data_IF_407801232647
#
_entry.id   IF_407801232647
#
_cell.length_a   1.000
_cell.length_b   1.000
_cell.length_c   1.000
_cell.angle_alpha   90.00
_cell.angle_beta   90.00
_cell.angle_gamma   90.00
#
_symmetry.space_group_name_H-M   'P 1'
#
loop_
_entity.id
_entity.type
_entity.pdbx_description
1 polymer ?
#
# COMPACT_ATOMS: atom_id res chain seq x y z
N UNK A 1 10.12 5.80 -30.30
CA UNK A 1 9.93 6.98 -29.34
C UNK A 1 8.86 6.65 -28.82
N UNK A 2 8.66 6.42 -27.62
CA UNK A 2 7.76 5.94 -26.35
C UNK A 2 7.08 7.60 -25.75
N UNK A 3 6.06 7.77 -26.42
CA UNK A 3 5.30 8.98 -26.28
C UNK A 3 5.32 8.95 -24.43
N UNK A 4 5.77 9.83 -23.56
CA UNK A 4 5.63 10.28 -22.58
C UNK A 4 4.09 10.30 -21.81
N UNK A 5 3.30 9.57 -21.79
CA UNK A 5 1.65 9.78 -21.91
C UNK A 5 1.66 9.97 -20.54
N UNK A 6 2.63 9.37 -19.47
CA UNK A 6 2.15 9.61 -17.92
C UNK A 6 2.29 11.18 -17.27
N UNK A 7 3.30 12.16 -18.26
CA UNK A 7 3.62 12.95 -18.36
C UNK A 7 1.89 13.91 -18.25
N UNK A 8 1.30 13.79 -18.76
CA UNK A 8 -0.08 14.49 -18.58
C UNK A 8 -0.75 14.95 -17.76
N UNK A 9 -0.50 13.91 -16.78
CA UNK A 9 -1.37 14.11 -15.57
C UNK A 9 -0.84 14.65 -14.59
N UNK A 10 0.95 15.34 -14.34
CA UNK A 10 1.37 15.71 -13.74
C UNK A 10 2.46 17.05 -14.67
N UNK A 11 1.03 18.12 -14.72
CA UNK A 11 1.87 19.28 -15.23
C UNK A 11 3.01 20.34 -14.53
N UNK A 12 4.39 19.79 -14.86
CA UNK A 12 5.73 20.41 -14.46
C UNK A 12 5.34 21.88 -14.01
N UNK A 13 5.41 21.80 -12.39
CA UNK A 13 5.48 23.67 -12.67
C UNK A 13 5.94 24.61 -13.57
N UNK A 14 5.22 25.40 -14.36
CA UNK A 14 6.07 26.17 -15.23
C UNK A 14 7.32 27.22 -14.34
N UNK A 15 7.77 28.05 -15.07
CA UNK A 15 9.09 28.82 -14.62
C UNK A 15 8.47 29.52 -13.68
N UNK A 16 7.46 30.10 -13.12
CA UNK A 16 7.36 31.05 -12.11
C UNK A 16 6.88 29.79 -11.33
N UNK A 17 6.02 28.79 -11.14
CA UNK A 17 6.03 27.61 -10.21
C UNK A 17 7.26 27.03 -9.24
N UNK A 18 8.62 27.16 -10.82
CA UNK A 18 9.19 26.36 -9.84
C UNK A 18 10.15 27.81 -9.34
N UNK A 19 10.11 28.75 -9.73
CA UNK A 19 10.50 30.33 -8.81
C UNK A 19 9.95 29.92 -7.29
N UNK A 20 8.40 29.77 -7.33
CA UNK A 20 7.75 29.92 -6.23
C UNK A 20 8.66 29.12 -5.25
N UNK A 21 8.35 27.83 -5.31
CA UNK A 21 8.66 26.16 -4.82
C UNK A 21 10.21 26.59 -4.31
N UNK A 22 11.07 27.25 -5.09
CA UNK A 22 12.50 27.13 -4.63
C UNK A 22 12.51 28.18 -3.38
N UNK A 23 11.57 29.52 -3.53
CA UNK A 23 11.45 30.40 -2.68
C UNK A 23 10.91 29.49 -1.47
N UNK A 24 9.93 29.28 -1.65
CA UNK A 24 9.04 28.19 -0.30
C UNK A 24 9.74 27.62 0.11
N UNK A 25 10.99 26.29 -0.40
CA UNK A 25 11.79 25.17 0.34
C UNK A 25 13.11 26.12 0.70
N UNK A 26 13.38 27.38 0.49
CA UNK A 26 14.69 28.22 0.89
C UNK A 26 13.99 28.97 2.28
N UNK A 27 12.75 28.89 2.40
CA UNK A 27 11.85 29.94 3.56
C UNK A 27 11.87 29.15 4.38
N UNK A 28 11.14 27.67 4.15
CA UNK A 28 11.24 26.75 4.99
C UNK A 28 12.32 25.72 5.33
N UNK A 29 13.31 26.05 4.47
CA UNK A 29 14.58 25.60 5.21
C UNK A 29 15.32 26.43 6.06
N UNK A 30 15.28 28.16 5.73
CA UNK A 30 15.46 28.89 6.98
C UNK A 30 14.84 28.78 8.45
N UNK A 31 13.62 28.76 8.46
CA UNK A 31 12.61 28.65 9.57
C UNK A 31 13.40 27.18 10.27
N UNK A 32 12.87 25.91 9.56
CA UNK A 32 13.92 25.14 10.27
C UNK A 32 15.25 25.04 10.42
N UNK A 33 16.39 25.38 10.06
CA UNK A 33 17.42 25.90 10.97
C UNK A 33 17.29 27.20 12.02
N UNK A 34 16.03 27.74 11.95
CA UNK A 34 15.98 29.29 13.40
C UNK A 34 15.51 28.06 14.18
N UNK A 35 14.26 27.40 13.87
CA UNK A 35 13.88 26.77 14.92
C UNK A 35 15.17 25.76 15.88
N UNK A 36 15.73 24.78 15.33
CA UNK A 36 16.81 24.02 15.25
C UNK A 36 17.85 24.59 15.96
N UNK A 37 18.35 25.99 15.73
CA UNK A 37 19.32 26.93 16.48
C UNK A 37 19.05 27.55 17.85
N UNK A 38 17.48 27.37 18.06
CA UNK A 38 16.69 28.20 19.30
C UNK A 38 16.61 26.90 20.05
N UNK A 39 15.86 25.24 18.97
CA UNK A 39 16.28 24.27 20.39
C UNK A 39 17.41 24.08 21.08
N UNK A 40 18.00 24.06 20.08
CA UNK A 40 19.97 23.82 20.99
C UNK A 40 20.38 25.01 21.72
N UNK A 41 19.85 25.90 21.55
CA UNK A 41 20.61 26.94 22.81
C UNK A 41 19.31 26.73 24.03
N UNK A 42 17.99 26.33 23.31
CA UNK A 42 17.40 26.21 25.10
C UNK A 42 17.81 24.66 25.62
N UNK A 43 18.49 23.93 24.83
CA UNK A 43 19.03 22.53 25.15
C UNK A 43 20.48 22.70 25.78
N UNK A 44 21.04 23.61 25.43
CA UNK A 44 22.52 24.42 26.08
C UNK A 44 22.22 25.04 27.42
N UNK A 45 21.62 26.18 27.13
CA UNK A 45 20.99 26.72 28.06
C UNK A 45 19.40 26.53 28.72
N UNK A 46 18.90 25.63 29.67
CA UNK A 46 17.69 25.49 29.95
C UNK A 46 17.70 26.01 31.28
N UNK A 47 16.10 27.35 31.37
CA UNK A 47 16.16 28.35 32.51
C UNK A 47 16.29 27.61 33.78
N UNK A 48 15.52 26.31 34.29
CA UNK A 48 15.50 25.78 35.12
C UNK A 48 16.45 24.37 35.12
N UNK A 49 17.82 24.35 34.83
CA UNK A 49 18.25 23.20 35.07
C UNK A 49 19.38 23.26 34.29
N UNK A 50 20.16 21.74 33.96
CA UNK A 50 21.98 21.48 33.51
C UNK A 50 21.49 21.37 32.00
N UNK A 51 22.65 21.83 31.85
CA UNK A 51 23.25 21.90 30.09
C UNK A 51 22.46 20.14 29.76
N UNK A 52 21.35 20.04 29.03
CA UNK A 52 21.20 18.67 28.48
C UNK A 52 22.51 18.43 27.54
N UNK A 53 23.14 19.06 26.64
CA UNK A 53 24.40 18.72 25.71
C UNK A 53 25.89 18.72 26.78
N UNK A 54 25.72 18.34 28.07
CA UNK A 54 26.77 18.25 28.89
C UNK A 54 27.39 16.45 28.81
N UNK A 55 28.59 16.35 28.54
CA UNK A 55 28.93 14.79 28.63
C UNK A 55 28.46 14.16 29.85
N UNK A 56 28.67 14.57 30.86
CA UNK A 56 27.65 13.98 31.83
C UNK A 56 26.75 13.50 32.11
N UNK A 57 25.77 13.62 31.37
CA UNK A 57 24.36 13.26 31.28
C UNK A 57 24.46 11.85 29.80
N UNK A 58 25.00 12.42 29.12
CA UNK A 58 25.56 11.34 28.00
C UNK A 58 26.28 10.14 28.48
N UNK A 59 27.03 9.71 29.44
CA UNK A 59 28.05 9.27 29.77
C UNK A 59 27.51 7.80 30.29
N UNK A 60 26.11 8.01 31.14
CA UNK A 60 24.93 6.89 31.37
C UNK A 60 24.40 6.44 30.59
N UNK A 61 24.11 6.92 29.80
CA UNK A 61 23.45 7.02 28.42
C UNK A 61 24.13 5.80 27.22
N UNK A 62 25.70 5.62 27.52
CA UNK A 62 26.19 5.38 26.65
C UNK A 62 27.25 4.24 27.18
N UNK A 63 27.05 4.14 28.55
CA UNK A 63 27.89 3.13 29.49
C UNK A 63 27.40 1.61 28.67
N UNK A 64 28.35 0.41 28.57
CA UNK A 64 28.23 -1.05 28.97
C UNK A 64 27.03 -1.73 29.72
N UNK A 65 26.82 -0.73 31.13
CA UNK A 65 25.74 -1.34 32.11
C UNK A 65 24.06 -1.11 31.22
N UNK A 66 24.05 -0.02 30.61
CA UNK A 66 23.08 0.73 29.92
C UNK A 66 22.54 -0.12 28.43
N UNK A 67 23.49 -0.59 28.29
CA UNK A 67 23.27 -1.28 26.44
C UNK A 67 22.78 -2.90 27.25
N UNK A 68 23.60 -3.47 28.05
CA UNK A 68 23.57 -5.21 28.74
C UNK A 68 22.28 -4.98 29.34
N UNK A 69 21.86 -4.36 30.16
CA UNK A 69 20.34 -4.18 31.57
C UNK A 69 19.21 -3.07 30.36
N UNK A 70 19.28 -2.64 29.98
CA UNK A 70 18.74 -1.77 29.50
C UNK A 70 18.13 -2.09 28.10
N UNK A 71 18.85 -1.28 26.83
CA UNK A 71 18.39 -1.20 25.04
C UNK A 71 18.75 -2.54 24.81
N UNK A 72 19.55 -3.82 25.24
CA UNK A 72 19.58 -4.89 24.68
C UNK A 72 18.23 -5.98 25.11
N UNK A 73 17.93 -5.63 26.36
CA UNK A 73 16.75 -6.65 26.76
C UNK A 73 15.63 -5.82 25.95
N UNK A 74 15.06 -4.51 26.37
CA UNK A 74 14.03 -3.61 25.63
C UNK A 74 14.09 -3.87 24.49
N UNK A 75 15.36 -4.32 23.41
CA UNK A 75 15.30 -4.35 22.01
C UNK A 75 14.78 -5.83 21.98
N UNK A 76 15.26 -6.74 22.37
CA UNK A 76 14.73 -8.27 22.18
C UNK A 76 13.51 -8.12 23.06
N UNK A 77 12.74 -7.34 23.73
CA UNK A 77 11.01 -7.37 24.11
C UNK A 77 10.36 -7.12 22.74
N UNK A 78 10.90 -5.78 22.29
CA UNK A 78 10.13 -5.65 21.40
C UNK A 78 10.62 -6.33 20.04
N UNK A 79 11.62 -6.89 20.00
CA UNK A 79 11.65 -7.81 18.53
C UNK A 79 10.52 -9.21 18.94
N UNK A 80 10.95 -9.40 19.51
CA UNK A 80 9.79 -10.83 20.09
C UNK A 80 8.34 -10.57 20.19
N UNK A 81 7.94 -9.21 20.66
CA UNK A 81 6.85 -9.10 19.98
C UNK A 81 6.27 -9.20 18.94
N UNK A 82 7.18 -7.81 18.30
CA UNK A 82 6.57 -7.73 16.84
C UNK A 82 6.28 -9.44 16.04
N UNK A 83 7.92 -10.32 16.55
CA UNK A 83 7.58 -11.76 15.72
C UNK A 83 5.92 -12.44 15.52
N UNK A 84 5.84 -12.44 17.00
CA UNK A 84 4.56 -12.83 16.90
C UNK A 84 3.34 -12.31 16.79
N UNK A 85 3.18 -10.98 16.67
CA UNK A 85 2.38 -9.86 16.64
C UNK A 85 2.46 -10.36 14.61
N UNK A 86 3.52 -10.10 13.98
CA UNK A 86 3.02 -10.37 12.68
C UNK A 86 2.78 -11.85 12.19
N UNK A 87 3.44 -12.83 12.83
CA UNK A 87 2.87 -13.84 12.63
C UNK A 87 1.11 -13.78 13.01
N UNK A 88 0.93 -13.79 13.87
CA UNK A 88 -0.54 -13.44 14.32
C UNK A 88 -1.58 -12.73 13.31
N UNK A 89 -0.62 -11.83 12.94
CA UNK A 89 -1.52 -10.58 11.97
C UNK A 89 -1.43 -11.50 10.67
N UNK A 90 -0.47 -11.94 9.96
CA UNK A 90 -0.46 -12.58 9.04
C UNK A 90 -1.51 -13.98 9.06
N UNK A 91 -2.05 -14.51 10.28
CA UNK A 91 -2.85 -15.66 9.99
C UNK A 91 -4.11 -15.26 10.26
N UNK A 92 -4.27 -13.48 11.21
CA UNK A 92 -5.54 -13.47 11.40
C UNK A 92 -6.32 -12.64 9.56
N UNK A 93 -5.58 -11.91 9.03
CA UNK A 93 -5.83 -11.46 7.94
C UNK A 93 -5.81 -11.79 7.04
N UNK A 94 -5.19 -13.64 6.63
CA UNK A 94 -5.27 -14.41 5.58
C UNK A 94 -7.16 -14.84 5.82
N UNK A 95 -7.19 -15.32 7.00
CA UNK A 95 -9.00 -15.61 7.53
C UNK A 95 -9.76 -14.79 7.24
N UNK A 96 -9.40 -13.80 7.45
CA UNK A 96 -11.04 -12.80 7.46
C UNK A 96 -10.68 -11.59 6.05
N UNK A 97 -9.62 -11.97 5.59
CA UNK A 97 -9.33 -11.09 4.13
C UNK A 97 -10.06 -12.21 3.32
N UNK A 98 -9.76 -13.65 3.22
CA UNK A 98 -10.22 -14.72 2.58
C UNK A 98 -11.72 -14.72 2.76
N UNK A 99 -12.33 -14.63 4.11
CA UNK A 99 -13.72 -14.68 4.47
C UNK A 99 -14.56 -13.71 3.70
N UNK A 100 -13.96 -12.67 3.68
CA UNK A 100 -14.65 -11.57 2.47
C UNK A 100 -14.90 -11.46 1.51
N UNK A 101 -14.36 -12.63 0.69
CA UNK A 101 -13.97 -13.10 -0.61
C UNK A 101 -14.82 -14.11 -1.41
N UNK A 102 -15.25 -15.18 -0.05
CA UNK A 102 -16.12 -16.01 -0.52
C UNK A 102 -17.47 -15.74 -0.74
N UNK A 103 -18.57 -16.42 -1.37
CA UNK A 103 -19.49 -16.01 -2.05
C UNK A 103 -20.66 -16.48 -0.80
N UNK A 104 -20.39 -17.30 0.02
CA UNK A 104 -21.24 -16.85 1.76
C UNK A 104 -21.48 -15.92 1.78
N UNK A 105 -23.13 -15.11 2.14
CA UNK A 105 -23.04 -13.95 2.36
C UNK A 105 -22.92 -13.81 3.94
N UNK A 106 -23.32 -15.09 4.63
CA UNK A 106 -23.06 -14.58 6.72
C UNK A 106 -21.17 -14.37 6.85
N UNK A 107 -20.65 -15.78 5.70
CA UNK A 107 -19.21 -15.84 6.25
C UNK A 107 -18.57 -14.07 5.69
N UNK A 108 -18.64 -13.67 4.89
CA UNK A 108 -18.44 -12.71 4.06
C UNK A 108 -18.71 -11.12 4.79
N UNK A 109 -20.07 -10.88 5.59
CA UNK A 109 -20.55 -10.21 6.21
C UNK A 109 -20.29 -10.16 7.68
N UNK A 110 -20.18 -11.42 8.24
CA UNK A 110 -19.25 -11.43 9.59
C UNK A 110 -17.79 -10.94 9.71
N UNK A 111 -17.31 -11.71 8.15
CA UNK A 111 -15.84 -11.05 8.37
C UNK A 111 -15.15 -10.01 7.89
N UNK A 112 -16.16 -9.62 7.68
CA UNK A 112 -16.06 -7.73 6.77
C UNK A 112 -16.63 -7.10 8.36
N UNK A 113 -17.43 -7.12 9.13
CA UNK A 113 -18.01 -6.45 10.37
C UNK A 113 -16.68 -6.80 11.69
N UNK A 114 -15.80 -7.77 11.26
CA UNK A 114 -14.93 -8.09 12.43
C UNK A 114 -13.54 -7.06 11.72
N UNK A 115 -13.31 -7.04 10.46
CA UNK A 115 -12.39 -6.43 10.23
C UNK A 115 -12.85 -4.90 9.83
N UNK A 116 -13.90 -4.27 10.01
CA UNK A 116 -13.94 -3.19 10.06
C UNK A 116 -14.27 -2.46 11.44
N UNK A 117 -14.33 -3.75 12.21
CA UNK A 117 -14.25 -3.31 13.34
C UNK A 117 -12.75 -3.05 14.24
N UNK A 118 -11.80 -4.36 14.15
CA UNK A 118 -10.71 -4.01 13.94
C UNK A 118 -9.89 -2.96 13.63
N UNK A 119 -10.32 -2.33 12.50
CA UNK A 119 -9.95 -1.05 11.74
C UNK A 119 -10.61 0.26 12.60
N UNK A 120 -11.27 0.46 12.86
CA UNK A 120 -12.00 1.33 13.83
C UNK A 120 -11.26 1.74 14.88
N UNK A 121 -11.17 0.56 15.92
CA UNK A 121 -10.81 0.91 16.81
C UNK A 121 -9.16 1.41 17.08
N UNK A 122 -8.87 2.30 17.51
CA UNK A 122 -7.50 2.32 17.84
C UNK A 122 -6.78 1.83 18.99
N UNK A 123 -5.37 1.08 18.35
CA UNK A 123 -4.31 0.00 18.76
C UNK A 123 -4.29 0.27 20.25
N UNK A 124 -3.67 1.49 20.48
CA UNK A 124 -3.74 1.82 22.23
C UNK A 124 -4.69 2.03 22.93
N UNK A 125 -5.91 1.33 22.49
CA UNK A 125 -7.34 1.38 23.01
C UNK A 125 -7.53 -0.25 23.13
N UNK A 126 -6.93 -1.01 22.44
CA UNK A 126 -7.42 -2.72 22.42
C UNK A 126 -6.22 -2.52 23.29
N UNK A 127 -4.68 -1.96 23.48
CA UNK A 127 -3.75 -2.35 23.99
C UNK A 127 -3.80 -2.34 25.64
N UNK A 128 -4.73 -1.06 26.22
CA UNK A 128 -5.35 -0.98 27.20
C UNK A 128 -6.20 -2.26 27.90
N UNK A 129 -7.36 -2.20 27.21
CA UNK A 129 -8.25 -3.11 26.85
C UNK A 129 -8.03 -4.29 27.81
N UNK A 130 -7.06 -5.38 26.82
CA UNK A 130 -6.50 -6.25 26.79
C UNK A 130 -5.51 -6.32 28.23
N UNK A 131 -4.45 -5.62 28.74
CA UNK A 131 -3.97 -5.70 29.46
C UNK A 131 -4.68 -5.51 30.83
N UNK A 132 -5.41 -4.89 30.86
CA UNK A 132 -7.00 -4.73 32.18
C UNK A 132 -7.43 -5.93 32.02
N UNK A 133 -7.84 -6.43 31.44
CA UNK A 133 -8.60 -7.65 31.01
C UNK A 133 -7.65 -8.78 31.81
N UNK A 134 -6.36 -9.11 31.13
CA UNK A 134 -5.75 -9.79 31.30
C UNK A 134 -4.71 -10.03 32.80
N UNK A 135 -4.39 -8.77 33.23
CA UNK A 135 -4.24 -8.66 34.59
C UNK A 135 -5.51 -8.78 35.56
N UNK A 136 -6.69 -8.61 35.17
CA UNK A 136 -8.07 -9.08 35.82
C UNK A 136 -8.28 -10.60 35.33
N UNK A 137 -7.90 -11.03 34.83
CA UNK A 137 -7.60 -12.88 34.72
C UNK A 137 -6.73 -13.61 35.38
N UNK A 138 -5.78 -12.34 36.23
CA UNK A 138 -4.39 -13.41 36.14
C UNK A 138 -3.41 -13.79 35.35
N UNK A 139 -3.78 -13.32 34.44
CA UNK A 139 -2.64 -14.25 33.65
C UNK A 139 -1.02 -13.94 33.52
N UNK A 140 -0.02 -14.45 33.21
CA UNK A 140 1.37 -14.42 33.33
C UNK A 140 1.34 -13.27 32.06
N UNK A 141 2.53 -12.04 32.81
CA UNK A 141 3.22 -11.31 31.63
C UNK A 141 1.51 -10.18 30.84
N UNK A 142 1.00 -9.96 31.96
CA UNK A 142 -0.54 -9.14 30.46
C UNK A 142 0.04 -8.37 29.86
N UNK A 143 0.92 -7.39 30.47
CA UNK A 143 1.51 -6.47 29.24
C UNK A 143 1.65 -7.11 27.85
N UNK A 144 2.30 -7.80 28.20
CA UNK A 144 3.01 -8.52 26.62
C UNK A 144 2.09 -9.09 25.87
N UNK A 145 1.44 -9.53 26.21
CA UNK A 145 -0.38 -10.83 25.53
C UNK A 145 -1.11 -9.39 24.83
N UNK A 146 -0.90 -8.17 25.47
CA UNK A 146 -1.80 -6.93 25.19
C UNK A 146 -1.16 -6.73 24.45
N UNK A 147 -0.16 -6.21 24.46
CA UNK A 147 0.62 -5.58 23.15
C UNK A 147 0.26 -6.92 21.76
N UNK A 148 0.72 -8.03 21.94
CA UNK A 148 0.50 -9.01 20.93
C UNK A 148 -0.91 -9.10 20.46
N UNK A 149 -1.44 -9.10 21.25
CA UNK A 149 -3.54 -9.66 20.56
C UNK A 149 -3.79 -8.60 19.92
N UNK A 150 -3.20 -6.77 20.40
CA UNK A 150 -3.96 -6.05 19.85
C UNK A 150 -3.06 -5.63 18.77
N UNK A 151 -1.98 -5.45 18.24
CA UNK A 151 -1.43 -5.89 17.38
C UNK A 151 -1.79 -6.86 15.86
N UNK A 152 -2.07 -7.91 16.89
CA UNK A 152 -2.32 -9.24 15.68
C UNK A 152 -3.98 -8.55 15.15
N UNK A 153 -4.91 -7.92 16.33
CA UNK A 153 -6.03 -7.93 15.63
C UNK A 153 -5.96 -6.53 14.65
N UNK A 154 -5.57 -5.16 15.05
CA UNK A 154 -5.14 -4.11 14.41
C UNK A 154 -4.77 -4.70 13.09
N UNK A 155 -3.31 -4.51 13.39
CA UNK A 155 -2.33 -4.84 11.55
C UNK A 155 -3.22 -6.25 11.23
N UNK A 156 -3.55 -7.22 11.56
CA UNK A 156 -4.40 -8.49 10.99
C UNK A 156 -5.26 -8.06 10.17
N UNK A 157 -6.04 -6.80 10.91
CA UNK A 157 -7.32 -6.37 9.96
C UNK A 157 -6.53 -5.96 8.51
N UNK A 158 -5.52 -5.04 8.66
CA UNK A 158 -4.85 -4.25 7.59
C UNK A 158 -4.42 -5.08 6.62
N UNK A 159 -3.71 -6.59 7.07
CA UNK A 159 -3.46 -7.31 6.12
C UNK A 159 -4.51 -7.84 5.25
N UNK A 160 -5.71 -8.32 6.39
CA UNK A 160 -7.34 -8.51 5.48
C UNK A 160 -7.66 -7.93 4.30
N UNK A 161 -7.37 -6.34 4.50
CA UNK A 161 -7.66 -5.61 3.87
C UNK A 161 -6.60 -5.32 2.29
N UNK A 162 -5.32 -5.49 2.57
CA UNK A 162 -4.28 -6.08 1.38
C UNK A 162 -4.72 -7.41 0.87
N UNK A 163 -4.98 -8.06 1.20
CA UNK A 163 -5.53 -9.90 0.69
C UNK A 163 -6.97 -9.46 -0.47
N UNK A 164 -8.17 -8.46 0.30
CA UNK A 164 -9.17 -8.10 -0.12
C UNK A 164 -9.04 -7.62 -1.87
N UNK A 165 -7.99 -6.36 -1.33
CA UNK A 165 -7.67 -5.48 -2.77
C UNK A 165 -6.66 -5.82 -3.73
N UNK A 166 -5.80 -6.84 -2.91
CA UNK A 166 -4.87 -7.51 -3.71
C UNK A 166 -5.95 -8.65 -5.29
N UNK A 167 -6.75 -9.26 -4.37
CA UNK A 167 -7.73 -9.96 -5.26
C UNK A 167 -8.22 -9.38 -5.92
N UNK A 168 -9.03 -8.04 -5.84
CA UNK A 168 -9.53 -7.10 -6.38
C UNK A 168 -9.00 -6.67 -7.35
N UNK A 169 -7.50 -6.71 -7.33
CA UNK A 169 -6.55 -5.74 -8.64
C UNK A 169 -6.31 -6.79 -9.72
N UNK A 170 -6.74 -8.33 -9.33
CA UNK A 170 -6.22 -8.93 -10.18
C UNK A 170 -6.95 -8.62 -11.81
N UNK A 171 -6.53 -9.02 -12.82
CA UNK A 171 -7.25 -9.18 -14.17
C UNK A 171 -8.27 -9.88 -14.13
N UNK A 172 -9.55 -9.74 -14.78
CA UNK A 172 -10.49 -10.53 -14.80
C UNK A 172 -10.36 -11.47 -15.45
N UNK A 173 -9.80 -11.33 -16.22
CA UNK A 173 -9.75 -12.92 -17.30
C UNK A 173 -9.01 -14.02 -16.41
N UNK A 174 -7.93 -13.91 -15.67
CA UNK A 174 -7.32 -15.10 -14.75
C UNK A 174 -9.18 -16.01 -13.93
N UNK A 175 -10.18 -14.89 -13.29
CA UNK A 175 -11.17 -15.36 -12.98
C UNK A 175 -11.87 -15.80 -14.20
N UNK A 176 -12.18 -15.26 -15.30
CA UNK A 176 -12.96 -15.69 -16.15
C UNK A 176 -12.51 -16.75 -16.87
N UNK A 177 -11.37 -17.46 -17.28
CA UNK A 177 -10.75 -18.56 -17.74
C UNK A 177 -10.75 -19.57 -16.83
N UNK A 178 -10.46 -19.27 -14.98
CA UNK A 178 -10.79 -20.39 -14.48
C UNK A 178 -12.71 -21.01 -14.12
N UNK A 179 -13.65 -20.28 -14.57
CA UNK A 179 -15.02 -20.28 -13.93
C UNK A 179 -14.90 -20.88 -15.81
N UNK A 180 -14.56 -20.96 -17.09
CA UNK A 180 -14.69 -21.18 -18.16
C UNK A 180 -13.94 -22.82 -18.19
N UNK A 181 -13.51 -22.89 -17.40
CA UNK A 181 -12.55 -24.86 -17.14
C UNK A 181 -13.24 -25.57 -16.38
N UNK A 182 -14.42 -25.04 -15.55
CA UNK A 182 -15.52 -25.76 -14.81
C UNK A 182 -15.24 -25.61 -13.21
N UNK A 183 -14.28 -24.73 -13.19
CA UNK A 183 -14.43 -24.51 -11.45
C UNK A 183 -15.07 -23.93 -10.94
N UNK A 184 -15.52 -23.77 -9.72
CA UNK A 184 -16.73 -23.31 -8.89
C UNK A 184 -15.61 -22.18 -8.17
N UNK A 185 -16.93 -21.14 -8.20
CA UNK A 185 -16.03 -19.54 -7.38
C UNK A 185 -15.20 -19.94 -6.49
N UNK A 186 -15.15 -20.55 -5.79
CA UNK A 186 -14.79 -20.99 -3.94
C UNK A 186 -13.24 -21.71 -4.56
N UNK A 187 -12.79 -22.14 -5.60
CA UNK A 187 -11.95 -23.32 -6.28
C UNK A 187 -11.01 -22.43 -6.76
N UNK A 188 -12.11 -21.13 -7.55
CA UNK A 188 -11.32 -20.43 -8.76
C UNK A 188 -10.54 -19.23 -7.35
N UNK A 189 -10.92 -18.42 -6.31
CA UNK A 189 -10.54 -17.79 -5.19
C UNK A 189 -9.49 -18.47 -4.79
N UNK A 190 -9.55 -19.82 -4.43
CA UNK A 190 -8.60 -20.48 -3.44
C UNK A 190 -7.15 -20.87 -4.04
N UNK A 191 -7.73 -21.37 -5.35
CA UNK A 191 -6.44 -22.40 -6.42
C UNK A 191 -5.72 -21.08 -7.45
N UNK A 192 -6.21 -20.04 -7.79
CA UNK A 192 -5.70 -19.06 -8.70
C UNK A 192 -5.81 -17.50 -8.25
N UNK A 193 -6.62 -17.11 -7.53
CA UNK A 193 -6.86 -15.58 -7.38
C UNK A 193 -6.02 -15.01 -5.91
N UNK A 194 -6.29 -16.49 -4.90
CA UNK A 194 -5.40 -15.64 -3.62
C UNK A 194 -4.03 -15.68 -4.13
N UNK A 195 -3.53 -17.10 -4.23
CA UNK A 195 -1.94 -17.40 -4.30
C UNK A 195 -1.22 -16.15 -5.32
N UNK A 196 -1.64 -15.48 -6.18
CA UNK A 196 -1.55 -14.55 -6.99
C UNK A 196 -1.56 -13.26 -6.34
N UNK A 197 -2.71 -13.40 -5.60
CA UNK A 197 -2.85 -11.95 -4.52
C UNK A 197 -1.46 -11.67 -4.11
N UNK A 198 -1.44 -12.52 -3.14
CA UNK A 198 -0.31 -13.15 -1.76
C UNK A 198 0.95 -12.60 -2.64
N UNK A 199 0.84 -13.01 -3.72
CA UNK A 199 2.62 -12.53 -4.16
C UNK A 199 2.59 -11.48 -5.12
N UNK A 200 1.67 -10.84 -5.11
CA UNK A 200 1.29 -9.01 -5.44
C UNK A 200 1.77 -8.12 -4.55
N UNK A 201 1.10 -8.55 -3.40
CA UNK A 201 0.89 -7.64 -2.09
C UNK A 201 1.75 -7.99 -1.50
N UNK A 202 3.20 -8.66 -1.86
CA UNK A 202 4.33 -9.06 -0.85
C UNK A 202 5.49 -7.50 -0.32
N UNK A 203 5.16 -6.93 -1.16
CA UNK A 203 6.05 -5.79 -0.77
C UNK A 203 5.33 -4.77 0.16
N UNK A 204 3.87 -4.80 -0.11
CA UNK A 204 3.26 -4.11 0.93
C UNK A 204 3.04 -4.75 2.37
N UNK A 205 2.82 -6.14 2.05
CA UNK A 205 2.57 -7.14 3.39
C UNK A 205 4.10 -6.78 4.39
N UNK A 206 5.67 -6.89 3.46
CA UNK A 206 7.11 -6.45 4.00
C UNK A 206 6.98 -5.09 5.03
N UNK A 207 6.32 -4.00 3.83
CA UNK A 207 6.25 -2.64 4.56
C UNK A 207 5.51 -2.80 6.38
N UNK A 208 4.36 -3.23 5.93
CA UNK A 208 3.81 -3.60 7.14
C UNK A 208 4.44 -4.00 8.67
N UNK A 209 5.47 -4.92 8.43
CA UNK A 209 6.65 -5.37 9.30
C UNK A 209 7.22 -4.53 10.22
N UNK A 210 7.33 -3.45 9.74
CA UNK A 210 7.98 -1.79 10.20
C UNK A 210 7.09 -1.11 10.88
N UNK A 211 5.80 -1.01 10.49
CA UNK A 211 4.80 -0.17 11.51
C UNK A 211 4.48 -1.43 12.29
N UNK A 212 4.43 -2.80 12.51
CA UNK A 212 4.04 -3.10 13.78
C UNK A 212 5.43 -3.64 14.34
N UNK A 213 6.10 -3.03 14.11
CA UNK A 213 7.62 -2.83 15.18
C UNK A 213 7.30 -1.18 15.75
N UNK A 214 7.19 -0.67 15.36
CA UNK A 214 6.94 0.83 15.92
C UNK A 214 6.05 0.76 16.65
N UNK A 215 4.57 -0.14 16.31
CA UNK A 215 3.81 0.41 16.87
C UNK A 215 3.91 -0.31 18.06
N UNK A 216 4.82 -1.24 18.86
CA UNK A 216 5.46 -1.93 20.12
C UNK A 216 5.27 -1.07 20.79
N UNK A 217 6.49 0.08 20.68
CA UNK A 217 6.35 1.43 21.62
C UNK A 217 5.19 1.75 22.09
N UNK A 218 3.87 1.75 21.53
CA UNK A 218 2.71 2.08 22.21
C UNK A 218 2.13 1.45 23.79
N UNK A 219 3.21 -0.22 23.44
CA UNK A 219 3.06 -0.92 24.90
C UNK A 219 3.76 -0.07 26.21
N UNK A 220 4.84 0.78 25.60
CA UNK A 220 5.12 1.50 26.69
C UNK A 220 4.47 1.93 28.24
N UNK A 221 3.22 2.74 27.01
CA UNK A 221 2.19 3.49 28.07
C UNK A 221 1.26 2.11 29.01
N UNK A 222 0.94 1.42 28.80
CA UNK A 222 0.88 0.16 29.98
C UNK A 222 1.87 -0.77 30.27
N UNK A 223 3.23 -0.33 30.47
CA UNK A 223 4.44 -0.79 31.13
C UNK A 223 5.29 -1.77 30.30
N UNK A 224 4.92 -2.40 29.72
CA UNK A 224 5.59 -2.97 28.61
C UNK A 224 6.82 -2.95 28.63
N UNK A 225 7.57 -4.10 28.66
CA UNK A 225 8.93 -3.61 29.42
C UNK A 225 9.92 -3.56 27.57
N UNK A 226 9.70 -2.83 26.36
CA UNK A 226 9.74 -2.80 25.16
C UNK A 226 11.31 -2.21 25.60
N UNK A 227 11.93 -1.52 24.12
CA UNK A 227 13.06 -0.87 24.37
C UNK A 227 12.66 0.62 24.84
N UNK A 228 11.33 1.15 24.30
CA UNK A 228 11.34 2.69 24.71
C UNK A 228 10.86 2.59 26.32
N UNK A 229 10.25 1.45 27.09
CA UNK A 229 10.20 1.71 28.56
C UNK A 229 11.33 1.57 28.83
N UNK A 230 12.39 0.88 28.65
CA UNK A 230 13.73 0.44 29.40
C UNK A 230 14.41 1.83 29.14
N UNK A 231 14.36 2.10 28.32
CA UNK A 231 15.39 3.72 27.90
C UNK A 231 14.48 4.64 28.57
N UNK A 232 13.21 4.96 28.78
CA UNK A 232 12.68 5.45 30.16
C UNK A 232 13.02 5.52 31.91
N UNK A 233 13.09 3.91 32.03
CA UNK A 233 13.34 3.63 33.11
C UNK A 233 14.95 3.90 33.32
N UNK A 234 15.86 3.96 32.76
CA UNK A 234 17.16 4.41 32.35
C UNK A 234 17.59 5.42 32.79
N UNK A 235 16.92 6.69 31.91
CA UNK A 235 17.23 8.07 32.03
C UNK A 235 16.15 8.09 33.43
N UNK A 236 14.90 7.74 34.21
CA UNK A 236 14.94 8.06 35.21
C UNK A 236 15.87 7.78 36.41
N UNK A 237 16.12 6.73 36.42
CA UNK A 237 17.33 6.39 37.62
C UNK A 237 18.76 6.94 37.46
N UNK A 238 19.31 7.97 36.06
CA UNK A 238 20.28 8.78 35.83
C UNK A 238 19.72 10.35 35.59
N UNK A 239 18.35 10.28 35.82
CA UNK A 239 17.83 12.30 35.70
C UNK A 239 18.51 12.81 33.96
N UNK A 240 18.27 11.84 32.99
CA UNK A 240 18.71 11.75 31.30
C UNK A 240 18.31 11.35 30.66
N UNK A 241 16.72 11.63 30.68
CA UNK A 241 15.84 11.20 29.62
C UNK A 241 15.93 11.06 28.44
N UNK A 242 16.33 12.73 27.90
CA UNK A 242 16.63 12.89 26.59
C UNK A 242 17.95 12.15 26.13
N UNK A 243 18.59 11.93 26.56
CA UNK A 243 20.05 11.26 26.12
C UNK A 243 19.53 9.65 26.08
N UNK A 244 19.14 9.21 26.79
CA UNK A 244 18.48 7.64 26.45
C UNK A 244 17.15 7.68 25.56
N UNK A 245 16.41 8.51 25.62
CA UNK A 245 15.25 8.67 24.85
C UNK A 245 16.16 9.01 23.02
N UNK A 246 17.15 9.46 22.86
CA UNK A 246 17.84 10.01 21.80
C UNK A 246 18.96 8.49 21.24
N UNK A 247 19.25 7.95 21.89
CA UNK A 247 20.05 6.54 22.20
C UNK A 247 19.14 5.42 21.42
N UNK A 248 17.61 5.89 22.23
CA UNK A 248 16.32 4.58 21.74
C UNK A 248 16.03 5.04 20.45
N UNK A 249 15.86 6.14 19.71
CA UNK A 249 15.68 6.43 18.62
C UNK A 249 16.43 5.84 17.58
N UNK A 250 17.91 6.14 17.96
CA UNK A 250 19.23 5.73 17.36
C UNK A 250 19.06 4.16 16.75
N UNK A 251 18.28 3.40 17.92
CA UNK A 251 18.52 2.11 17.84
C UNK A 251 17.32 1.40 17.10
N UNK A 252 16.02 1.75 17.27
CA UNK A 252 14.95 2.40 16.35
C UNK A 252 15.05 2.43 15.26
N UNK A 253 15.58 3.41 14.81
CA UNK A 253 15.83 3.99 13.25
C UNK A 253 16.58 2.53 12.30
N UNK A 254 17.89 2.23 13.21
CA UNK A 254 18.78 1.06 12.46
C UNK A 254 17.67 -0.11 12.34
N UNK A 255 17.01 -0.58 13.88
CA UNK A 255 16.53 -1.57 13.28
C UNK A 255 14.97 -2.22 12.52
N UNK A 256 14.72 -0.65 12.39
CA UNK A 256 13.64 -0.28 11.32
C UNK A 256 13.99 0.02 9.84
N UNK A 257 15.56 1.01 9.99
CA UNK A 257 16.33 0.78 8.75
C UNK A 257 16.70 -0.51 8.19
N UNK A 258 17.26 -1.56 8.90
CA UNK A 258 17.57 -2.81 8.57
C UNK A 258 16.32 -4.22 7.69
N UNK A 259 14.92 -3.45 8.81
CA UNK A 259 13.97 -4.09 8.54
C UNK A 259 13.36 -3.76 6.61
N UNK A 260 13.55 -2.78 6.61
CA UNK A 260 12.69 -1.83 5.22
C UNK A 260 14.22 -2.33 4.14
N UNK A 261 15.68 -2.74 4.49
CA UNK A 261 16.73 -3.53 3.36
C UNK A 261 16.13 -4.67 3.34
N UNK A 262 15.41 -5.66 4.57
CA UNK A 262 14.62 -6.35 4.04
C UNK A 262 13.59 -6.54 2.75
N UNK A 263 12.77 -5.33 2.88
CA UNK A 263 11.76 -5.23 1.81
C UNK A 263 11.48 -4.88 0.92
N UNK A 264 13.37 -4.22 0.61
CA UNK A 264 13.75 -4.24 -0.81
C UNK A 264 14.01 -5.58 -1.71
N UNK A 265 14.89 -5.88 -0.80
CA UNK A 265 15.38 -7.13 -1.35
C UNK A 265 14.61 -8.78 -1.44
N UNK A 266 13.66 -9.37 -0.81
CA UNK A 266 12.64 -10.03 -0.57
C UNK A 266 11.84 -9.48 -2.29
N UNK A 267 10.99 -8.70 -2.35
CA UNK A 267 10.43 -8.79 -3.84
C UNK A 267 10.69 -8.83 -5.04
N UNK A 268 11.94 -8.01 -4.87
CA UNK A 268 12.98 -8.42 -6.20
C UNK A 268 13.42 -9.80 -6.73
N UNK A 269 14.17 -10.67 -5.31
CA UNK A 269 14.04 -12.12 -5.85
C UNK A 269 12.67 -12.48 -5.80
N UNK A 270 11.57 -12.91 -5.65
CA UNK A 270 10.40 -13.36 -5.73
C UNK A 270 9.94 -12.72 -7.40
N UNK A 271 10.25 -11.91 -7.39
CA UNK A 271 9.42 -11.19 -9.02
C UNK A 271 10.45 -11.76 -9.67
N UNK A 272 11.86 -11.41 -9.62
CA UNK A 272 12.57 -13.08 -10.93
C UNK A 272 12.39 -14.44 -11.03
N UNK A 273 11.59 -15.04 -10.30
CA UNK A 273 10.47 -16.01 -11.15
C UNK A 273 8.70 -15.72 -11.17
N UNK A 274 8.82 -14.59 -11.16
CA UNK A 274 7.25 -14.66 -11.22
C UNK A 274 6.89 -13.55 -12.58
N UNK A 275 8.50 -13.12 -13.30
CA UNK A 275 8.25 -12.50 -14.55
C UNK A 275 7.33 -12.99 -15.35
N UNK A 276 6.34 -12.46 -15.92
CA UNK A 276 5.13 -12.75 -16.84
C UNK A 276 5.80 -12.34 -17.70
N UNK A 277 5.05 -13.53 -18.79
CA UNK A 277 5.75 -13.56 -20.26
C UNK A 277 5.42 -12.36 -20.48
N UNK A 278 7.08 -11.06 -21.28
CA UNK A 278 6.52 -10.50 -22.28
C UNK A 278 5.30 -9.71 -22.70
N UNK A 279 4.91 -8.15 -22.26
CA UNK A 279 3.81 -8.40 -23.15
C UNK A 279 3.60 -8.35 -24.45
N UNK A 280 2.86 -9.06 -24.72
CA UNK A 280 2.92 -9.78 -26.53
C UNK A 280 3.48 -8.06 -27.48
N UNK A 281 4.41 -8.13 -27.99
CA UNK A 281 4.60 -7.34 -28.67
C UNK A 281 3.41 -6.57 -29.93
N UNK A 282 3.32 -5.18 -29.58
CA UNK A 282 1.76 -4.82 -30.26
C UNK A 282 2.58 -5.01 -31.22
N UNK A 283 1.72 -6.34 -31.94
CA UNK A 283 0.73 -6.53 -33.01
C UNK A 283 0.86 -5.07 -34.06
N UNK A 284 1.97 -5.44 -34.60
CA UNK A 284 1.88 -4.10 -35.54
C UNK A 284 0.79 -3.93 -36.37
N UNK A 285 -0.16 -2.86 -36.79
CA UNK A 285 -0.84 -2.64 -37.31
C UNK A 285 -0.82 -3.36 -38.28
N UNK A 286 -1.85 -4.50 -38.68
CA UNK A 286 -2.20 -4.98 -39.84
C UNK A 286 -2.37 -3.92 -41.10
N UNK A 287 -0.98 -3.71 -42.05
CA UNK A 287 -1.03 -3.03 -43.10
C UNK A 287 -2.04 -3.49 -43.82
N UNK A 288 -3.43 -2.68 -43.53
CA UNK A 288 -4.67 -2.70 -44.29
C UNK A 288 -4.00 -2.67 -46.33
N UNK A 289 -3.16 -3.92 -46.57
CA UNK A 289 -3.01 -4.16 -47.77
C UNK A 289 -4.02 -3.72 -49.07
N UNK A 290 -3.73 -2.85 -49.69
CA UNK A 290 -4.17 -2.21 -50.94
C UNK A 290 -4.59 -3.58 -51.59
N UNK A 291 -6.17 -3.27 -51.99
CA UNK A 291 -6.74 -4.70 -52.97
C UNK A 291 -6.16 -4.62 -54.04
N UNK A 292 -5.39 -3.80 -54.66
CA UNK A 292 -5.04 -3.84 -56.47
C UNK A 292 -3.84 -4.96 -55.77
N UNK A 293 -3.01 -5.76 -54.98
CA UNK A 293 -1.76 -5.94 -54.95
C UNK A 293 -2.03 -7.49 -54.72
N UNK A 294 -3.00 -8.47 -55.04
CA UNK A 294 -3.17 -9.63 -54.63
C UNK A 294 -2.23 -10.77 -55.32
N UNK A 295 -1.80 -10.00 -56.07
CA UNK A 295 -0.50 -11.18 -56.69
C UNK A 295 0.70 -11.25 -55.94
N UNK A 296 1.01 -10.89 -54.59
CA UNK A 296 2.17 -10.74 -54.17
C UNK A 296 2.10 -11.86 -53.07
N UNK A 297 0.69 -12.15 -52.43
CA UNK A 297 0.47 -13.47 -51.66
C UNK A 297 0.95 -14.47 -52.06
N UNK A 298 1.25 -14.72 -53.18
CA UNK A 298 1.30 -16.19 -54.27
C UNK A 298 2.93 -16.65 -53.90
N UNK A 299 3.46 -15.81 -54.02
CA UNK A 299 5.45 -15.47 -53.57
C UNK A 299 6.10 -16.14 -52.34
N UNK A 300 5.07 -15.16 -51.75
CA UNK A 300 5.43 -15.41 -50.33
C UNK A 300 5.43 -17.29 -49.51
N UNK A 301 4.69 -17.41 -50.49
CA UNK A 301 4.91 -19.14 -49.67
C UNK A 301 5.32 -20.10 -50.03
N UNK A 302 6.48 -19.42 -50.77
CA UNK A 302 7.54 -20.55 -51.31
C UNK A 302 9.06 -20.66 -50.36
N UNK A 303 9.24 -19.60 -49.26
CA UNK A 303 10.32 -19.73 -48.18
C UNK A 303 10.54 -19.90 -47.46
N UNK A 304 9.73 -20.79 -46.71
CA UNK A 304 10.02 -20.48 -44.82
C UNK A 304 10.16 -22.37 -44.77
N UNK A 305 11.24 -22.84 -44.30
CA UNK A 305 11.14 -24.39 -43.67
C UNK A 305 10.95 -24.67 -42.60
N UNK A 306 9.76 -26.10 -42.84
CA UNK A 306 9.34 -26.18 -42.04
C UNK A 306 10.02 -27.44 -40.84
N UNK A 307 10.62 -26.59 -39.79
CA UNK A 307 11.08 -27.11 -38.59
C UNK A 307 10.11 -26.77 -37.70
N UNK A 308 9.71 -28.48 -36.94
CA UNK A 308 8.90 -28.84 -35.76
C UNK A 308 8.43 -28.09 -34.64
N UNK A 309 7.13 -27.47 -34.64
CA UNK A 309 5.69 -27.74 -33.88
C UNK A 309 4.66 -27.07 -34.13
N UNK A 310 3.61 -28.10 -34.40
CA UNK A 310 2.44 -28.05 -34.95
C UNK A 310 1.87 -27.54 -33.76
N UNK A 311 1.66 -26.08 -33.52
CA UNK A 311 0.17 -25.74 -32.50
C UNK A 311 -0.80 -24.79 -33.93
N UNK A 312 -1.84 -25.84 -33.90
CA UNK A 312 -2.96 -25.35 -34.88
C UNK A 312 -3.65 -23.66 -34.39
N UNK A 313 -3.14 -22.47 -34.66
CA UNK A 313 -4.18 -21.23 -34.47
C UNK A 313 -5.14 -21.29 -35.73
N UNK A 314 -6.72 -21.48 -35.00
CA UNK A 314 -7.67 -21.33 -35.99
C UNK A 314 -7.40 -19.82 -36.02
N UNK A 315 -7.26 -19.30 -37.49
CA UNK A 315 -7.69 -18.26 -37.39
C UNK A 315 -8.54 -17.99 -38.27
N UNK A 316 -9.95 -17.87 -37.21
CA UNK A 316 -11.58 -17.45 -37.67
C UNK A 316 -11.34 -16.00 -38.32
N UNK A 317 -11.42 -15.83 -39.88
CA UNK A 317 -11.74 -14.33 -40.11
C UNK A 317 -13.24 -14.14 -40.78
N UNK A 318 -13.51 -12.87 -39.65
CA UNK A 318 -14.77 -12.41 -39.59
C UNK A 318 -14.54 -11.62 -40.31
N UNK A 319 -15.28 -12.00 -41.78
CA UNK A 319 -15.31 -10.90 -43.12
C UNK A 319 -16.81 -10.08 -42.86
N UNK A 320 -16.60 -9.00 -42.31
CA UNK A 320 -17.67 -7.89 -42.17
C UNK A 320 -17.84 -7.62 -43.39
N UNK A 321 -18.62 -7.95 -44.03
CA UNK A 321 -18.77 -7.23 -45.48
C UNK A 321 -20.16 -5.83 -45.31
N UNK A 322 -19.60 -4.64 -45.11
CA UNK A 322 -20.50 -3.73 -45.45
C UNK A 322 -20.70 -3.51 -46.84
N UNK A 323 -22.25 -3.60 -47.46
CA UNK A 323 -22.62 -2.94 -48.19
C UNK A 323 -22.32 -1.78 -48.87
N UNK A 324 -21.92 -1.14 -49.27
CA UNK A 324 -22.20 0.36 -49.79
C UNK A 324 -23.31 0.47 -50.87
N UNK A 325 -24.01 0.70 -50.85
CA UNK A 325 -24.93 1.52 -51.61
C UNK A 325 -25.15 2.69 -52.04
N UNK A 326 -24.72 2.86 -53.08
CA UNK A 326 -24.53 4.53 -53.84
C UNK A 326 -25.92 4.65 -54.51
N UNK A 327 -25.65 6.07 -53.66
CA UNK A 327 -27.41 6.61 -53.77
C UNK A 327 -27.20 8.05 -53.86
N UNK A 328 -27.07 8.79 -54.91
CA UNK A 328 -27.05 10.26 -54.77
C UNK A 328 -28.23 10.86 -54.47
N UNK A 329 -28.62 11.69 -53.42
CA UNK A 329 -29.61 12.72 -53.50
C UNK A 329 -29.16 13.65 -52.34
N UNK A 330 -28.77 14.71 -53.23
CA UNK A 330 -28.87 16.01 -52.26
C UNK A 330 -30.26 16.38 -51.47
N UNK A 331 -30.25 16.83 -50.66
CA UNK A 331 -31.04 17.96 -50.33
C UNK A 331 -31.81 17.14 -48.44
N UNK A 332 -31.46 18.03 -47.32
CA UNK A 332 -31.46 18.34 -45.96
C UNK A 332 -30.73 18.31 -45.11
N UNK A 333 -30.05 19.14 -45.52
CA UNK A 333 -28.90 19.71 -44.10
C UNK A 333 -28.78 20.56 -43.02
N UNK A 334 -30.20 21.24 -43.36
CA UNK A 334 -30.46 22.23 -42.13
C UNK A 334 -31.40 22.14 -41.07
N UNK A 335 -32.43 20.96 -41.42
CA UNK A 335 -33.33 20.29 -40.17
C UNK A 335 -32.68 19.89 -39.37
N UNK A 336 -31.47 18.65 -39.55
CA UNK A 336 -30.90 17.99 -38.03
C UNK A 336 -30.09 18.70 -37.31
N UNK A 337 -29.49 20.13 -37.71
CA UNK A 337 -28.64 20.55 -36.48
C UNK A 337 -29.36 21.43 -35.81
N UNK A 338 -30.64 22.07 -36.28
CA UNK A 338 -31.61 22.70 -34.83
C UNK A 338 -32.34 21.38 -33.82
N UNK A 339 -32.42 20.15 -33.83
CA UNK A 339 -32.56 19.53 -32.89
C UNK A 339 -31.26 19.40 -31.84
N UNK A 340 -30.07 19.37 -32.10
CA UNK A 340 -29.32 19.18 -31.50
C UNK A 340 -28.67 19.93 -30.55
N UNK A 341 -29.18 21.08 -31.09
CA UNK A 341 -29.14 22.68 -30.25
C UNK A 341 -30.30 22.69 -29.33
N UNK A 342 -31.28 22.07 -29.47
CA UNK A 342 -31.97 22.17 -28.62
C UNK A 342 -31.91 21.25 -27.09
N UNK A 343 -31.59 20.29 -27.94
CA UNK A 343 -31.44 18.97 -26.59
C UNK A 343 -30.29 19.53 -25.84
N UNK A 344 -29.45 20.33 -26.07
CA UNK A 344 -27.87 20.77 -25.42
C UNK A 344 -28.47 22.00 -24.60
N UNK A 345 -29.32 22.68 -24.43
CA UNK A 345 -29.74 23.72 -23.82
C UNK A 345 -30.62 22.97 -22.48
N UNK A 346 -31.33 22.56 -22.72
CA UNK A 346 -32.23 21.31 -21.80
C UNK A 346 -31.15 20.67 -20.31
N UNK A 347 -30.71 20.23 -21.16
CA UNK A 347 -29.18 19.04 -19.80
C UNK A 347 -28.81 20.33 -18.92
N UNK A 348 -28.48 21.43 -19.64
CA UNK A 348 -27.27 22.16 -18.29
C UNK A 348 -28.32 23.30 -17.79
N UNK A 349 -29.72 23.13 -17.66
CA UNK A 349 -30.85 23.51 -17.13
C UNK A 349 -31.08 22.66 -15.94
N UNK A 350 -30.60 21.26 -15.77
CA UNK A 350 -31.13 20.40 -14.74
C UNK A 350 -30.03 20.45 -13.76
N UNK A 351 -28.80 20.46 -14.22
CA UNK A 351 -27.34 20.18 -13.27
C UNK A 351 -27.84 21.20 -12.66
N UNK A 352 -27.85 22.56 -12.59
CA UNK A 352 -28.08 23.83 -11.94
C UNK A 352 -29.46 23.62 -11.08
N UNK A 353 -29.71 22.99 -10.98
CA UNK A 353 -30.95 22.96 -9.96
C UNK A 353 -30.93 22.24 -8.92
N UNK A 354 -30.25 20.95 -9.03
CA UNK A 354 -29.50 20.01 -7.88
C UNK A 354 -28.34 20.65 -7.23
N UNK A 355 -27.29 21.41 -7.60
CA UNK A 355 -26.56 22.28 -7.10
C UNK A 355 -26.84 23.08 -5.92
N UNK A 356 -28.02 23.76 -6.03
CA UNK A 356 -28.33 24.59 -4.86
C UNK A 356 -29.22 24.53 -3.96
N UNK A 357 -29.26 23.23 -3.86
CA UNK A 357 -30.38 22.53 -2.72
C UNK A 357 -29.44 21.47 -1.78
N UNK A 358 -27.84 21.71 -1.74
CA UNK A 358 -26.88 20.52 -0.26
C UNK A 358 -25.99 22.42 -0.10
N UNK A 359 -26.13 23.58 -0.06
CA UNK A 359 -25.75 24.45 1.12
C UNK A 359 -26.58 24.94 2.30
N UNK A 360 -27.69 24.40 2.98
CA UNK A 360 -28.59 24.69 4.10
C UNK A 360 -28.86 23.31 4.41
N UNK A 361 -27.66 23.16 5.76
CA UNK A 361 -27.67 22.16 6.86
C UNK A 361 -26.42 21.59 7.24
N UNK A 362 -26.01 21.79 8.32
CA UNK A 362 -24.41 22.07 8.85
C UNK A 362 -23.61 22.74 8.29
#
# INVERSE_FOLDING_TARGET
MASNESAVLFDQPGPKGRKTIRIVNWVAGIVFAIVLVLMLMRLHNPPDGENQLSWELWKPALDSEAWTDFYLPGLWATVRATILAVIGAVAFGLVFGIGRLLPSLIIRTVSGAIVEFARAVPVLLLMIFFWRWFAFAGLPSPAYWAVVLALVIYNGSVVAELVRSGVGNLPNGQREASLALGLTRTQSLMQIEVPQAIYAMLPAAVTQLVVVLKDTALGSIIMYTDLLQESRRLGSMYFNILQTLVVAAVVYFIACWLLSRLDEWLPERMQRHTAAPAEPEPVAPIAIMDPSNVNQIAVAKEGVPLGGAQRQYQCTIVVRTRRFATGVRRGTTKATMRRIRKARSSSTRTANRFARTRSVIF
#
